data_IF_685467688510
#
_entry.id   IF_685467688510
#
_cell.length_a   1.000
_cell.length_b   1.000
_cell.length_c   1.000
_cell.angle_alpha   90.00
_cell.angle_beta   90.00
_cell.angle_gamma   90.00
#
_symmetry.space_group_name_H-M   'P 1'
#
loop_
_entity.id
_entity.type
_entity.pdbx_description
1 polymer ?
#
# COMPACT_ATOMS: atom_id res chain seq x y z
N UNK A 1 33.93 44.01 -23.15
CA UNK A 1 33.63 43.81 -21.60
C UNK A 1 32.45 43.73 -21.68
N UNK A 2 31.85 42.16 -21.22
CA UNK A 2 30.75 42.06 -21.10
C UNK A 2 29.66 42.68 -20.24
N UNK A 3 28.28 42.90 -21.04
CA UNK A 3 27.60 44.17 -20.38
C UNK A 3 26.78 43.40 -19.11
N UNK A 4 27.32 44.42 -17.84
CA UNK A 4 26.96 44.07 -16.99
C UNK A 4 24.97 43.50 -16.37
N UNK A 5 24.65 42.76 -16.21
CA UNK A 5 23.17 41.99 -16.27
C UNK A 5 22.61 42.86 -14.85
N UNK A 6 22.02 43.74 -15.41
CA UNK A 6 21.24 44.51 -14.18
C UNK A 6 19.33 44.52 -14.17
N UNK A 7 19.13 43.80 -13.29
CA UNK A 7 17.36 43.50 -13.08
C UNK A 7 17.28 44.06 -11.92
N UNK A 8 15.95 44.86 -11.86
CA UNK A 8 15.38 44.96 -10.54
C UNK A 8 14.08 43.55 -10.11
N UNK A 9 13.93 43.27 -9.40
CA UNK A 9 12.58 42.40 -8.94
C UNK A 9 12.02 42.79 -7.97
N UNK A 10 10.70 42.22 -7.84
CA UNK A 10 9.51 42.46 -6.99
C UNK A 10 9.57 41.07 -5.87
N UNK A 11 9.24 41.60 -4.56
CA UNK A 11 8.37 40.58 -4.22
C UNK A 11 6.96 39.82 -4.76
N UNK A 12 6.83 38.53 -4.70
CA UNK A 12 6.09 38.00 -5.60
C UNK A 12 4.39 37.84 -4.78
N UNK A 13 4.82 38.17 -3.62
CA UNK A 13 3.50 38.49 -2.82
C UNK A 13 3.11 39.63 -3.39
N UNK A 14 1.73 39.97 -3.90
CA UNK A 14 1.62 41.32 -4.37
C UNK A 14 1.25 42.09 -3.04
N UNK A 15 1.18 41.10 -2.32
CA UNK A 15 0.31 42.36 -0.85
C UNK A 15 1.76 43.37 -0.43
N UNK A 16 2.98 42.98 -0.87
CA UNK A 16 4.12 43.69 0.00
C UNK A 16 4.98 43.89 -1.27
N UNK A 17 6.07 45.21 -1.04
CA UNK A 17 6.31 46.24 -1.86
C UNK A 17 7.54 45.49 -1.58
N UNK A 18 8.24 44.96 -0.99
CA UNK A 18 9.70 44.56 -1.24
C UNK A 18 10.48 44.26 -2.68
N UNK A 19 11.32 44.97 -3.01
CA UNK A 19 12.18 45.19 -3.98
C UNK A 19 13.58 44.78 -3.68
N UNK A 20 14.60 44.10 -4.94
CA UNK A 20 15.44 44.00 -5.25
C UNK A 20 16.41 44.56 -6.44
N UNK A 21 17.67 44.48 -6.17
CA UNK A 21 18.43 44.73 -7.93
C UNK A 21 19.69 43.69 -7.72
N UNK A 22 19.32 43.08 -8.61
CA UNK A 22 20.71 42.26 -8.60
C UNK A 22 21.58 42.96 -10.06
N UNK A 23 23.17 42.90 -9.63
CA UNK A 23 24.10 43.57 -9.58
C UNK A 23 24.91 42.44 -10.37
N UNK A 24 25.49 42.34 -11.03
CA UNK A 24 26.78 41.27 -11.34
C UNK A 24 26.97 40.37 -10.42
N UNK A 25 25.81 39.16 -10.06
CA UNK A 25 26.02 38.11 -8.66
C UNK A 25 25.95 38.47 -7.38
N UNK A 26 25.76 40.14 -7.11
CA UNK A 26 24.52 40.40 -5.73
C UNK A 26 23.82 40.98 -6.00
N UNK A 27 22.48 40.71 -4.89
CA UNK A 27 21.14 40.96 -4.59
C UNK A 27 21.49 41.99 -3.31
N UNK A 28 20.78 43.49 -4.00
CA UNK A 28 20.58 44.41 -2.50
C UNK A 28 19.51 44.89 -2.82
N UNK A 29 18.77 44.49 -1.98
CA UNK A 29 17.54 45.03 -1.26
C UNK A 29 17.65 46.46 -1.11
N UNK A 30 16.58 47.20 -1.60
CA UNK A 30 16.14 48.50 -1.32
C UNK A 30 15.49 49.23 -1.32
N UNK A 31 14.34 48.55 -0.52
CA UNK A 31 13.01 48.79 0.07
C UNK A 31 12.82 47.45 0.75
N UNK A 32 12.24 47.68 1.71
CA UNK A 32 12.23 46.72 2.74
C UNK A 32 10.56 46.31 2.54
N UNK A 33 10.67 44.60 2.77
CA UNK A 33 9.28 43.91 2.65
C UNK A 33 9.09 43.96 4.45
N UNK A 34 7.88 44.21 4.36
CA UNK A 34 7.02 43.70 5.89
C UNK A 34 6.15 42.43 5.42
N UNK A 35 6.86 41.54 4.94
CA UNK A 35 6.40 40.03 4.76
C UNK A 35 6.28 39.12 5.88
N UNK A 36 5.49 38.12 5.95
CA UNK A 36 6.17 37.00 7.22
C UNK A 36 6.80 36.78 6.43
N UNK A 37 7.51 35.92 7.59
CA UNK A 37 9.10 34.92 7.18
C UNK A 37 8.89 34.18 6.09
N UNK A 38 9.38 33.90 5.13
CA UNK A 38 9.05 32.66 4.36
C UNK A 38 8.44 31.47 4.90
N UNK A 39 8.08 30.87 4.04
CA UNK A 39 7.45 29.51 4.73
C UNK A 39 9.03 28.56 4.51
N UNK A 40 9.52 27.94 5.09
CA UNK A 40 11.08 27.27 4.64
C UNK A 40 10.25 26.09 3.40
N UNK A 41 9.28 25.65 4.15
CA UNK A 41 8.51 24.25 3.35
C UNK A 41 8.31 24.61 1.78
N UNK A 42 7.86 26.30 1.78
CA UNK A 42 7.37 26.48 0.28
C UNK A 42 8.91 26.78 -0.74
N UNK A 43 9.63 27.64 -0.07
CA UNK A 43 11.14 28.03 -0.60
C UNK A 43 11.79 26.00 -0.49
N UNK A 44 12.10 25.14 0.18
CA UNK A 44 12.92 23.73 -0.27
C UNK A 44 11.38 23.27 -1.47
N UNK A 45 10.36 23.29 -1.76
CA UNK A 45 10.16 23.00 -2.69
C UNK A 45 10.00 23.93 -3.69
N UNK A 46 10.33 25.07 -4.09
CA UNK A 46 10.73 26.06 -4.96
C UNK A 46 12.33 25.49 -5.68
N UNK A 47 13.24 25.53 -4.15
CA UNK A 47 14.40 24.69 -4.48
C UNK A 47 14.64 23.67 -5.29
N UNK A 48 13.78 22.94 -5.18
CA UNK A 48 13.60 21.36 -5.66
C UNK A 48 13.26 20.90 -7.40
N UNK A 49 12.33 22.31 -6.93
CA UNK A 49 11.85 22.25 -8.30
C UNK A 49 12.82 23.33 -9.45
N UNK A 50 13.12 24.25 -9.17
CA UNK A 50 14.70 24.86 -9.49
C UNK A 50 15.48 23.55 -10.07
N UNK A 51 15.88 22.70 -9.00
CA UNK A 51 17.20 21.69 -9.63
C UNK A 51 17.10 20.71 -10.17
N UNK A 52 15.26 20.63 -10.37
CA UNK A 52 14.90 19.56 -11.34
C UNK A 52 15.01 20.40 -12.71
N UNK A 53 14.27 21.13 -13.15
CA UNK A 53 14.56 22.15 -14.52
C UNK A 53 15.90 22.30 -14.59
N UNK A 54 16.75 22.88 -13.81
CA UNK A 54 18.00 22.85 -14.35
C UNK A 54 19.04 22.03 -14.87
N UNK A 55 18.88 20.82 -13.75
CA UNK A 55 19.32 19.48 -14.29
C UNK A 55 18.74 18.73 -16.03
N UNK A 56 17.48 18.87 -15.75
CA UNK A 56 16.49 18.45 -17.32
C UNK A 56 17.69 19.67 -18.78
N UNK A 57 18.35 20.86 -18.41
CA UNK A 57 18.38 21.35 -19.61
C UNK A 57 19.72 21.36 -19.75
N UNK A 58 20.46 20.55 -18.62
CA UNK A 58 22.50 20.37 -18.23
C UNK A 58 22.51 19.09 -18.89
N UNK A 59 21.61 18.22 -18.22
CA UNK A 59 22.13 16.97 -18.71
C UNK A 59 21.06 15.97 -19.58
N UNK A 60 21.45 15.00 -20.06
CA UNK A 60 21.13 14.33 -20.99
C UNK A 60 20.32 12.77 -20.40
N UNK A 61 20.27 13.15 -18.74
CA UNK A 61 20.17 11.95 -17.96
C UNK A 61 18.09 11.45 -18.59
N UNK A 62 18.29 10.31 -18.15
CA UNK A 62 16.83 10.01 -18.41
C UNK A 62 15.73 10.75 -16.92
N UNK A 63 14.39 11.48 -17.18
CA UNK A 63 13.93 12.16 -16.12
C UNK A 63 13.95 11.48 -14.83
N UNK A 64 13.59 10.19 -14.79
CA UNK A 64 13.83 9.50 -13.44
C UNK A 64 14.62 9.52 -12.74
N UNK A 65 16.49 9.80 -13.34
CA UNK A 65 17.55 9.78 -12.96
C UNK A 65 17.78 11.29 -12.10
N UNK A 66 17.16 12.19 -12.60
CA UNK A 66 17.44 13.55 -12.52
C UNK A 66 16.55 13.35 -11.34
N UNK A 67 15.06 13.47 -11.20
CA UNK A 67 14.43 13.26 -10.37
C UNK A 67 15.02 12.70 -8.83
N UNK A 68 15.69 11.37 -8.99
CA UNK A 68 16.12 10.89 -7.62
C UNK A 68 17.56 11.75 -7.42
N UNK A 69 18.34 11.96 -8.39
CA UNK A 69 19.44 12.76 -7.87
C UNK A 69 18.72 13.91 -7.53
N UNK A 70 18.26 14.55 -7.63
CA UNK A 70 17.59 15.88 -7.30
C UNK A 70 17.19 15.37 -5.51
N UNK A 71 16.16 14.33 -5.16
CA UNK A 71 15.62 14.08 -4.41
C UNK A 71 16.67 14.03 -3.18
N UNK A 72 17.88 13.17 -3.37
CA UNK A 72 19.09 13.08 -2.35
C UNK A 72 19.22 13.93 -1.88
N UNK A 73 19.65 15.03 -2.28
CA UNK A 73 20.15 16.48 -1.82
C UNK A 73 19.07 17.37 -0.67
N UNK A 74 17.88 16.08 -0.53
CA UNK A 74 16.26 17.15 0.66
C UNK A 74 16.78 16.12 2.08
N UNK A 75 16.20 17.21 3.02
CA UNK A 75 16.39 16.20 4.30
C UNK A 75 15.01 15.81 4.39
N UNK A 76 14.90 14.67 5.39
CA UNK A 76 13.81 13.57 5.70
C UNK A 76 12.93 14.53 6.06
N UNK A 77 12.67 15.44 6.43
CA UNK A 77 11.73 16.11 7.12
C UNK A 77 10.93 17.10 5.71
N UNK A 78 11.80 17.49 5.04
CA UNK A 78 11.36 18.51 4.01
C UNK A 78 10.65 17.60 2.71
N UNK A 79 11.26 15.93 2.88
CA UNK A 79 10.75 15.03 1.64
C UNK A 79 9.08 14.97 2.07
N UNK A 80 8.23 15.09 2.94
CA UNK A 80 6.90 15.05 3.24
C UNK A 80 5.92 16.36 2.33
N UNK A 81 6.82 17.11 2.25
CA UNK A 81 6.33 18.58 1.76
C UNK A 81 6.34 18.61 -0.06
N UNK A 82 7.06 17.73 -0.40
CA UNK A 82 7.42 17.87 -2.30
C UNK A 82 6.19 17.04 -2.35
N UNK A 83 6.11 17.39 -3.79
CA UNK A 83 4.53 16.87 -4.68
C UNK A 83 6.04 15.57 -4.75
N UNK A 84 5.20 14.39 -4.47
CA UNK A 84 5.47 12.95 -4.79
C UNK A 84 4.72 12.78 -6.20
N UNK A 85 5.81 12.10 -7.36
CA UNK A 85 5.38 11.61 -8.65
C UNK A 85 5.30 10.49 -8.17
N UNK A 86 3.83 9.54 -8.20
CA UNK A 86 3.01 8.83 -7.93
C UNK A 86 3.79 7.60 -8.84
N UNK A 87 4.70 7.73 -10.22
CA UNK A 87 4.75 6.22 -11.45
C UNK A 87 5.63 5.72 -11.22
N UNK A 88 6.67 6.03 -9.69
CA UNK A 88 7.64 4.93 -9.35
C UNK A 88 8.32 5.32 -8.18
N UNK A 89 7.75 4.57 -7.03
CA UNK A 89 8.57 4.35 -5.91
C UNK A 89 9.29 3.20 -5.68
N UNK A 90 10.85 2.46 -6.18
CA UNK A 90 11.55 1.77 -6.14
C UNK A 90 11.69 1.43 -4.85
N UNK A 91 10.70 0.93 -3.69
CA UNK A 91 10.44 1.10 -2.46
C UNK A 91 12.06 -0.29 -2.30
N UNK A 92 12.68 0.29 -1.46
CA UNK A 92 13.80 -0.82 -0.73
C UNK A 92 13.71 -1.05 0.41
N UNK A 93 13.35 -2.01 1.14
CA UNK A 93 13.50 -2.42 2.09
C UNK A 93 14.55 -2.46 3.16
N UNK A 94 14.88 -1.79 3.74
CA UNK A 94 16.61 -1.65 4.38
C UNK A 94 16.15 -3.23 5.45
N UNK A 95 17.37 -4.05 4.99
CA UNK A 95 18.01 -5.09 5.59
C UNK A 95 17.07 -4.83 7.57
N UNK A 96 16.94 -4.15 8.48
CA UNK A 96 16.89 -4.08 9.89
C UNK A 96 15.44 -4.23 9.31
N UNK A 97 14.90 -3.84 8.33
CA UNK A 97 13.27 -3.36 8.34
C UNK A 97 12.93 -5.05 7.68
N UNK A 98 13.60 -6.25 7.49
CA UNK A 98 12.74 -7.35 6.86
C UNK A 98 12.84 -8.13 8.31
N UNK A 99 13.36 -7.88 8.96
CA UNK A 99 13.43 -8.71 11.06
C UNK A 99 12.44 -8.01 11.94
N UNK A 100 12.16 -8.75 12.64
CA UNK A 100 11.09 -8.36 13.98
C UNK A 100 12.20 -7.98 14.98
N UNK A 101 11.65 -7.44 16.33
CA UNK A 101 12.08 -6.67 17.36
C UNK A 101 13.44 -8.13 17.98
N UNK A 102 13.08 -9.33 17.83
CA UNK A 102 14.14 -10.09 17.75
C UNK A 102 15.26 -10.96 16.88
N UNK A 103 15.30 -10.15 15.78
CA UNK A 103 15.92 -10.52 14.73
C UNK A 103 15.77 -11.50 13.51
N UNK A 104 14.55 -11.85 14.01
CA UNK A 104 14.10 -13.02 13.31
C UNK A 104 13.60 -12.52 11.92
N UNK A 105 13.43 -13.36 10.95
CA UNK A 105 13.07 -13.08 9.45
C UNK A 105 11.68 -12.64 9.64
N UNK A 106 11.36 -11.17 8.94
CA UNK A 106 9.71 -10.88 9.48
C UNK A 106 9.08 -10.88 7.61
N UNK A 107 10.03 -9.97 6.94
CA UNK A 107 9.40 -9.77 5.79
C UNK A 107 9.84 -11.34 4.90
N UNK A 108 8.68 -12.22 5.07
CA UNK A 108 8.01 -13.68 4.65
C UNK A 108 8.41 -13.40 3.07
N UNK A 109 7.68 -12.53 1.80
CA UNK A 109 7.93 -12.34 0.62
C UNK A 109 7.67 -11.02 0.08
N UNK A 110 8.46 -10.81 -1.00
CA UNK A 110 8.48 -9.27 -1.87
C UNK A 110 8.49 -9.96 -3.35
N UNK A 111 7.53 -9.72 -4.47
CA UNK A 111 7.46 -9.82 -5.36
C UNK A 111 8.60 -9.13 -6.24
N UNK A 112 8.79 -7.77 -5.56
CA UNK A 112 9.76 -6.98 -6.01
C UNK A 112 9.40 -6.00 -7.59
N UNK A 113 7.98 -6.03 -7.78
CA UNK A 113 7.14 -5.70 -9.12
C UNK A 113 7.29 -3.95 -8.37
N UNK A 114 7.57 -3.20 -9.38
CA UNK A 114 7.77 -1.55 -9.39
C UNK A 114 6.31 -0.92 -9.38
N UNK A 115 5.33 -1.80 -9.98
CA UNK A 115 3.78 -1.06 -9.72
C UNK A 115 2.29 -1.64 -9.34
N UNK A 116 2.53 -3.70 -9.21
CA UNK A 116 2.19 -4.26 -7.85
C UNK A 116 2.46 -5.19 -7.51
N UNK A 117 3.68 -4.17 -6.13
CA UNK A 117 4.25 -4.54 -5.53
C UNK A 117 3.79 -5.24 -4.50
N UNK A 118 4.21 -6.54 -3.82
CA UNK A 118 3.50 -7.30 -2.71
C UNK A 118 4.40 -7.54 -1.75
N UNK A 119 3.42 -7.46 -0.68
CA UNK A 119 4.58 -7.54 0.78
C UNK A 119 4.04 -8.39 1.70
N UNK A 120 4.60 -9.49 1.97
CA UNK A 120 3.50 -10.23 2.84
C UNK A 120 5.32 -10.42 4.32
N UNK A 121 4.05 -10.01 5.48
CA UNK A 121 5.37 -10.03 6.77
C UNK A 121 4.64 -11.33 7.86
N UNK A 122 5.81 -12.45 8.01
CA UNK A 122 5.07 -12.85 9.01
C UNK A 122 6.35 -14.11 9.35
N UNK A 123 6.60 -13.75 10.72
CA UNK A 123 7.75 -15.20 10.77
C UNK A 123 6.91 -16.40 10.35
N UNK A 124 7.96 -17.37 10.67
CA UNK A 124 7.96 -18.84 10.38
C UNK A 124 6.88 -19.43 11.88
N UNK A 125 7.22 -19.10 12.94
CA UNK A 125 6.27 -18.98 13.84
C UNK A 125 5.11 -19.08 13.96
N UNK A 126 4.67 -17.94 13.42
CA UNK A 126 3.54 -17.29 12.87
C UNK A 126 2.73 -18.21 11.84
N UNK A 127 3.29 -18.86 10.87
CA UNK A 127 2.79 -19.69 9.52
C UNK A 127 2.44 -20.95 10.89
N UNK A 128 3.51 -21.37 11.72
CA UNK A 128 3.16 -22.63 12.14
C UNK A 128 2.43 -22.55 13.26
N UNK A 129 1.38 -21.15 13.79
CA UNK A 129 0.59 -21.44 14.28
C UNK A 129 -1.00 -21.18 13.78
N UNK A 130 -1.12 -20.69 12.58
CA UNK A 130 -1.96 -20.93 11.49
C UNK A 130 -1.74 -22.30 10.89
N UNK A 131 -1.38 -23.03 10.99
CA UNK A 131 -1.17 -23.95 10.64
C UNK A 131 -2.05 -25.14 11.45
N UNK A 132 -1.80 -24.62 13.31
CA UNK A 132 -2.32 -25.49 14.21
C UNK A 132 -3.83 -24.50 14.29
N UNK A 133 -4.32 -23.80 13.87
CA UNK A 133 -5.25 -23.28 14.01
C UNK A 133 -6.67 -23.68 13.06
N UNK A 134 -7.67 -23.90 13.79
CA UNK A 134 -8.83 -24.55 13.02
C UNK A 134 -9.60 -23.82 12.52
N UNK A 135 -9.09 -22.75 12.43
CA UNK A 135 -9.92 -21.21 11.89
C UNK A 135 -9.26 -19.83 11.44
N UNK A 136 -9.02 -19.42 10.56
CA UNK A 136 -8.51 -17.83 10.11
C UNK A 136 -9.73 -16.87 9.87
N UNK A 137 -9.40 -15.73 10.09
CA UNK A 137 -10.15 -14.79 9.99
C UNK A 137 -9.44 -13.76 8.98
N UNK A 138 -9.88 -12.94 8.01
CA UNK A 138 -9.18 -12.00 7.26
C UNK A 138 -9.26 -11.09 7.02
N UNK A 139 -9.03 -9.95 7.46
CA UNK A 139 -9.24 -8.39 7.23
C UNK A 139 -8.68 -7.79 7.02
N UNK A 140 -9.09 -7.00 5.76
CA UNK A 140 -8.61 -5.96 4.62
C UNK A 140 -8.73 -4.58 5.04
N UNK A 141 -7.73 -3.80 5.65
CA UNK A 141 -8.06 -2.30 5.97
C UNK A 141 -7.56 -1.26 5.34
N UNK A 142 -8.42 -0.32 4.64
CA UNK A 142 -7.95 0.80 3.79
C UNK A 142 -7.30 2.00 4.33
N UNK A 143 -7.87 2.69 5.72
CA UNK A 143 -7.58 3.70 6.30
C UNK A 143 -6.30 3.65 7.17
N UNK A 144 -5.35 2.70 6.88
CA UNK A 144 -4.38 2.32 7.26
C UNK A 144 -3.18 1.63 6.66
N UNK A 145 -3.53 1.90 5.10
CA UNK A 145 -2.81 1.24 4.30
C UNK A 145 -1.70 2.47 4.08
N UNK A 146 -0.42 2.42 3.75
CA UNK A 146 0.40 2.95 3.27
C UNK A 146 0.10 3.76 1.78
N UNK A 147 0.09 5.41 1.26
CA UNK A 147 0.11 5.72 0.27
C UNK A 147 0.21 4.79 -1.01
N UNK A 148 1.58 3.83 -0.87
CA UNK A 148 1.67 3.20 -1.93
C UNK A 148 1.19 2.18 -2.67
N UNK A 149 0.32 1.63 -1.38
CA UNK A 149 -0.83 0.19 -1.14
C UNK A 149 -1.74 0.83 -1.56
N UNK A 150 -2.64 -0.03 -1.72
CA UNK A 150 -4.33 0.26 -1.90
C UNK A 150 -5.05 -0.13 -0.63
N UNK A 151 -4.47 -1.22 0.21
CA UNK A 151 -4.70 -2.04 1.21
C UNK A 151 -3.45 -2.78 2.72
N UNK A 152 -3.74 -2.61 3.21
CA UNK A 152 -3.33 -3.41 4.32
C UNK A 152 -4.12 -4.80 4.23
N UNK A 153 -3.83 -6.38 4.24
CA UNK A 153 -4.85 -7.44 4.38
C UNK A 153 -4.03 -8.32 5.50
N UNK A 154 -4.73 -8.57 6.46
CA UNK A 154 -4.12 -9.41 7.60
C UNK A 154 -4.72 -10.55 7.90
N UNK A 155 -4.08 -11.61 7.81
CA UNK A 155 -4.64 -12.60 8.13
C UNK A 155 -4.31 -13.38 9.86
N UNK A 156 -5.76 -13.59 10.66
CA UNK A 156 -5.43 -13.54 11.68
C UNK A 156 -5.92 -15.17 12.32
N UNK A 157 -5.63 -15.62 13.41
CA UNK A 157 -5.65 -17.16 14.06
C UNK A 157 -6.27 -17.26 15.10
N UNK A 158 -7.19 -18.06 15.40
CA UNK A 158 -8.04 -18.36 16.88
C UNK A 158 -6.85 -19.37 18.01
N UNK A 159 -6.13 -18.49 18.89
CA UNK A 159 -4.61 -19.19 19.76
C UNK A 159 -5.40 -18.99 21.07
N UNK A 160 -6.32 -20.09 21.81
CA UNK A 160 -6.75 -20.35 22.97
C UNK A 160 -7.81 -18.88 23.09
N UNK A 161 -8.90 -19.23 22.46
CA UNK A 161 -10.04 -18.39 22.09
C UNK A 161 -9.58 -16.82 21.99
N UNK A 162 -8.66 -17.06 21.74
CA UNK A 162 -7.79 -14.95 20.76
C UNK A 162 -7.81 -15.01 19.47
N UNK A 163 -8.26 -13.83 19.03
CA UNK A 163 -7.85 -14.03 17.60
C UNK A 163 -6.79 -12.97 17.41
N UNK A 164 -5.91 -13.60 17.35
CA UNK A 164 -4.61 -12.80 16.80
C UNK A 164 -4.27 -12.77 15.53
N UNK A 165 -3.23 -11.80 14.77
CA UNK A 165 -2.76 -10.76 13.79
C UNK A 165 -1.33 -11.97 13.80
N UNK A 166 -1.60 -13.10 12.28
CA UNK A 166 -0.58 -13.98 12.22
C UNK A 166 0.34 -13.46 11.20
N UNK A 167 -0.06 -12.81 9.97
CA UNK A 167 0.21 -12.46 8.72
C UNK A 167 -0.13 -11.14 8.55
N UNK A 168 0.68 -9.73 8.31
CA UNK A 168 0.01 -8.77 7.04
C UNK A 168 0.93 -8.56 5.85
N UNK A 169 0.13 -8.00 5.31
CA UNK A 169 0.39 -7.91 3.80
C UNK A 169 0.00 -6.49 2.92
N UNK A 170 0.91 -6.08 2.23
CA UNK A 170 0.31 -4.80 1.83
C UNK A 170 0.04 -4.84 0.16
N UNK A 171 -0.73 -4.72 -0.43
CA UNK A 171 -1.12 -5.37 -1.22
C UNK A 171 -1.49 -3.95 -2.21
N UNK A 172 -1.09 -4.29 -3.68
CA UNK A 172 -0.96 -2.98 -4.72
C UNK A 172 -2.30 -2.45 -4.83
N UNK A 173 -3.27 -3.82 -5.23
CA UNK A 173 -5.03 -3.58 -5.27
C UNK A 173 -5.60 -3.82 -4.76
N UNK A 174 -7.12 -4.40 -5.14
CA UNK A 174 -8.31 -5.69 -4.78
C UNK A 174 -8.29 -6.50 -5.72
N UNK A 175 -7.48 -6.59 -6.62
CA UNK A 175 -7.58 -7.54 -8.20
C UNK A 175 -7.67 -8.74 -7.50
N UNK A 176 -8.58 -10.05 -7.86
CA UNK A 176 -8.75 -11.51 -7.70
C UNK A 176 -7.06 -12.09 -7.40
N UNK A 177 -6.04 -11.26 -8.81
CA UNK A 177 -4.94 -12.04 -9.25
C UNK A 177 -3.96 -11.88 -7.85
N UNK A 178 -3.85 -10.67 -7.20
CA UNK A 178 -3.79 -9.98 -5.91
C UNK A 178 -3.90 -11.22 -4.65
N UNK A 179 -4.79 -11.74 -4.42
CA UNK A 179 -5.20 -12.41 -3.34
C UNK A 179 -4.87 -13.76 -3.98
N UNK A 180 -5.09 -13.90 -5.34
CA UNK A 180 -4.61 -15.69 -5.65
C UNK A 180 -2.92 -15.41 -5.08
N UNK A 181 -2.23 -14.93 -5.77
CA UNK A 181 -0.86 -14.36 -5.60
C UNK A 181 -0.55 -15.02 -3.73
N UNK A 182 -0.75 -13.58 -3.14
CA UNK A 182 -0.88 -14.00 -1.62
C UNK A 182 -0.88 -15.04 -0.84
N UNK A 183 -2.48 -15.56 -1.32
CA UNK A 183 -2.61 -17.52 -0.79
C UNK A 183 -2.17 -17.94 -1.43
N UNK A 184 -1.43 -17.88 -2.27
CA UNK A 184 -0.39 -19.09 -3.10
C UNK A 184 0.77 -18.95 -2.29
N UNK A 185 1.28 -17.59 -2.10
CA UNK A 185 2.74 -17.84 -1.08
C UNK A 185 2.46 -17.90 0.24
N UNK A 186 1.43 -18.21 0.73
CA UNK A 186 1.06 -18.47 2.09
C UNK A 186 0.62 -20.25 2.31
N UNK A 187 -0.23 -20.19 1.05
CA UNK A 187 -0.07 -21.94 0.83
C UNK A 187 1.12 -22.71 0.86
N UNK A 188 2.18 -22.20 0.32
CA UNK A 188 3.60 -22.93 0.01
C UNK A 188 4.36 -22.93 1.17
N UNK A 189 3.83 -22.67 2.31
CA UNK A 189 4.48 -22.96 3.60
C UNK A 189 3.66 -23.87 4.70
N UNK A 190 3.10 -25.18 3.31
CA UNK A 190 2.32 -26.46 4.31
C UNK A 190 1.53 -26.13 4.93
N UNK A 191 0.37 -25.10 4.59
CA UNK A 191 -1.00 -25.40 5.66
C UNK A 191 -1.73 -26.43 5.37
N UNK A 192 -2.13 -26.91 6.28
CA UNK A 192 -2.89 -27.76 6.75
C UNK A 192 -4.53 -27.73 5.87
N UNK A 193 -4.87 -26.70 5.93
CA UNK A 193 -6.16 -25.69 4.97
C UNK A 193 -6.31 -26.64 3.81
N UNK A 194 -5.25 -26.95 2.61
CA UNK A 194 -5.61 -27.10 1.93
C UNK A 194 -5.97 -29.13 2.01
N UNK A 195 -6.05 -29.57 3.29
CA UNK A 195 -6.43 -31.05 3.14
C UNK A 195 -7.96 -30.98 3.75
N UNK A 196 -8.18 -29.92 5.03
CA UNK A 196 -9.84 -30.28 5.19
C UNK A 196 -10.62 -29.52 3.92
N UNK A 197 -10.65 -28.74 3.05
CA UNK A 197 -11.26 -27.90 2.21
C UNK A 197 -11.24 -29.20 0.87
N UNK A 198 -10.33 -29.68 0.59
CA UNK A 198 -9.87 -30.64 -0.68
C UNK A 198 -10.51 -31.98 -0.37
N UNK A 199 -10.63 -32.67 1.11
CA UNK A 199 -11.11 -33.65 1.91
C UNK A 199 -12.67 -33.54 1.82
N UNK A 200 -13.18 -32.35 2.62
CA UNK A 200 -14.72 -32.08 2.90
C UNK A 200 -15.34 -31.96 1.97
N UNK A 201 -16.07 -32.22 1.20
CA UNK A 201 -16.98 -32.66 0.29
C UNK A 201 -18.45 -31.18 0.64
N UNK A 202 -18.78 -31.55 1.75
CA UNK A 202 -20.02 -30.36 2.34
C UNK A 202 -19.29 -28.68 2.32
N UNK A 203 -17.85 -28.46 3.30
CA UNK A 203 -17.63 -27.74 3.11
C UNK A 203 -17.04 -27.15 1.39
N UNK A 204 -16.64 -27.86 0.98
CA UNK A 204 -16.79 -27.29 -0.59
C UNK A 204 -17.83 -26.75 -1.54
N UNK A 205 -18.82 -27.31 -0.85
CA UNK A 205 -20.39 -27.28 -1.59
C UNK A 205 -20.71 -25.77 -0.80
N UNK A 206 -20.89 -26.14 0.38
CA UNK A 206 -21.29 -24.97 1.06
C UNK A 206 -20.73 -23.50 0.33
N UNK A 207 -19.56 -23.63 0.44
CA UNK A 207 -19.05 -22.03 0.03
C UNK A 207 -19.17 -21.75 -0.98
N UNK A 208 -19.48 -22.88 -2.53
CA UNK A 208 -20.10 -22.47 -3.87
C UNK A 208 -21.62 -22.29 -3.83
N UNK A 209 -22.40 -22.14 -2.22
CA UNK A 209 -23.68 -22.33 -2.17
C UNK A 209 -23.94 -20.78 -1.51
N UNK A 210 -22.49 -20.76 -0.60
CA UNK A 210 -22.31 -19.19 0.03
C UNK A 210 -21.75 -17.84 -1.14
N UNK A 211 -21.30 -18.27 -1.73
CA UNK A 211 -20.34 -17.51 -2.82
C UNK A 211 -21.64 -17.24 -4.04
N UNK A 212 -22.92 -18.22 -4.15
CA UNK A 212 -23.65 -18.14 -5.04
C UNK A 212 -24.96 -17.07 -4.76
N UNK A 213 -24.98 -16.53 -3.74
CA UNK A 213 -26.15 -15.64 -3.19
C UNK A 213 -25.95 -14.17 -3.21
N UNK A 214 -24.53 -13.83 -4.10
CA UNK A 214 -24.50 -12.76 -4.48
C UNK A 214 -25.18 -12.69 -5.99
N UNK A 215 -25.26 -13.57 -6.29
CA UNK A 215 -26.51 -14.11 -7.51
C UNK A 215 -27.67 -14.26 -7.50
N UNK A 216 -28.35 -14.37 -6.00
CA UNK A 216 -29.68 -14.52 -5.92
C UNK A 216 -30.23 -12.94 -5.50
N UNK A 217 -31.41 -13.20 -5.94
CA UNK A 217 -32.39 -11.78 -6.18
C UNK A 217 -32.60 -11.20 -4.52
N UNK A 218 -32.62 -10.26 -4.37
CA UNK A 218 -32.70 -9.32 -3.07
C UNK A 218 -33.25 -10.22 -2.33
N UNK A 219 -34.74 -10.12 -2.39
CA UNK A 219 -36.07 -10.77 -1.51
C UNK A 219 -35.68 -12.02 -1.35
N UNK A 220 -34.80 -12.87 -1.81
CA UNK A 220 -34.66 -14.17 -1.78
C UNK A 220 -33.10 -14.78 -0.51
N UNK A 221 -32.16 -13.29 -0.76
CA UNK A 221 -31.20 -13.69 0.01
C UNK A 221 -31.60 -14.55 1.18
N UNK A 222 -31.73 -14.22 2.64
CA UNK A 222 -32.37 -14.67 3.50
C UNK A 222 -33.11 -15.92 3.75
N UNK A 223 -34.05 -16.04 3.18
CA UNK A 223 -34.51 -17.44 2.72
C UNK A 223 -33.24 -18.58 2.47
N UNK A 224 -32.48 -18.32 1.35
CA UNK A 224 -31.57 -19.05 0.44
C UNK A 224 -30.43 -19.10 1.51
N UNK A 225 -30.02 -17.90 2.48
CA UNK A 225 -28.74 -18.10 3.21
C UNK A 225 -29.32 -19.19 4.87
N UNK A 226 -30.43 -18.84 4.98
CA UNK A 226 -31.29 -19.67 5.90
C UNK A 226 -30.65 -21.26 5.45
N UNK A 227 -31.22 -21.77 4.16
CA UNK A 227 -31.55 -23.07 3.40
C UNK A 227 -30.35 -23.70 3.94
N UNK A 228 -29.07 -22.34 3.59
CA UNK A 228 -27.64 -22.65 3.61
C UNK A 228 -27.04 -23.12 5.10
N UNK A 229 -27.30 -22.57 5.83
CA UNK A 229 -27.71 -22.31 7.32
C UNK A 229 -27.12 -23.91 7.56
N UNK A 230 -29.17 -24.09 7.32
CA UNK A 230 -29.65 -25.15 8.07
C UNK A 230 -28.81 -26.67 7.30
N UNK A 231 -28.69 -26.75 6.46
CA UNK A 231 -27.80 -27.51 5.20
C UNK A 231 -26.20 -27.91 5.47
N UNK A 232 -25.83 -26.93 6.02
CA UNK A 232 -24.57 -27.24 6.56
C UNK A 232 -24.22 -26.06 7.66
N UNK A 233 -24.64 -26.67 9.33
CA UNK A 233 -24.61 -26.35 10.12
C UNK A 233 -23.38 -26.61 10.89
N UNK A 234 -22.76 -27.73 10.78
CA UNK A 234 -21.36 -27.95 10.92
C UNK A 234 -20.10 -27.17 10.33
N UNK A 235 -20.37 -26.47 9.54
CA UNK A 235 -19.16 -26.18 8.32
C UNK A 235 -19.66 -24.20 8.95
N UNK A 236 -20.70 -23.67 9.16
CA UNK A 236 -21.47 -22.49 9.18
C UNK A 236 -21.54 -21.95 11.25
N UNK A 237 -21.45 -23.04 11.97
CA UNK A 237 -21.38 -22.71 13.05
C UNK A 237 -19.87 -21.63 13.12
N UNK A 238 -20.35 -20.70 14.36
CA UNK A 238 -19.42 -19.22 13.91
C UNK A 238 -18.14 -18.99 14.10
N UNK A 239 -17.14 -20.47 14.03
CA UNK A 239 -15.71 -20.17 14.17
C UNK A 239 -15.18 -20.98 12.98
N UNK A 240 -16.17 -21.70 11.99
CA UNK A 240 -15.65 -22.30 10.71
C UNK A 240 -15.53 -21.48 9.26
N UNK A 241 -16.37 -20.47 9.43
CA UNK A 241 -16.80 -20.17 8.41
C UNK A 241 -15.81 -19.13 7.07
N UNK A 242 -15.31 -18.73 8.22
CA UNK A 242 -14.37 -17.24 7.92
C UNK A 242 -12.87 -17.59 6.77
N UNK A 243 -12.59 -19.20 5.89
CA UNK A 243 -11.68 -19.55 5.74
C UNK A 243 -11.54 -19.07 3.48
N UNK A 244 -13.24 -19.74 3.35
CA UNK A 244 -13.33 -19.83 1.82
C UNK A 244 -14.28 -19.35 1.06
N UNK A 245 -14.43 -18.01 1.63
CA UNK A 245 -15.41 -16.94 0.49
C UNK A 245 -14.04 -16.36 0.11
N UNK A 246 -12.55 -16.45 -0.11
CA UNK A 246 -11.87 -15.20 -0.81
C UNK A 246 -11.08 -16.30 -2.06
N UNK A 247 -10.41 -17.06 -1.32
CA UNK A 247 -9.45 -17.89 -2.27
C UNK A 247 -10.02 -19.21 -3.34
N UNK A 248 -11.24 -19.10 -3.06
CA UNK A 248 -11.94 -20.28 -4.05
C UNK A 248 -13.08 -19.96 -4.64
N UNK A 249 -13.39 -18.43 -4.44
CA UNK A 249 -14.49 -18.25 -5.14
C UNK A 249 -13.88 -17.38 -6.73
N UNK A 250 -12.64 -16.96 -6.07
CA UNK A 250 -11.68 -16.59 -7.25
C UNK A 250 -11.17 -17.22 -8.71
N UNK A 251 -10.13 -18.68 -7.84
CA UNK A 251 -10.19 -19.43 -8.78
C UNK A 251 -11.29 -20.19 -9.63
N UNK A 252 -12.35 -20.30 -9.23
CA UNK A 252 -13.27 -21.34 -9.81
C UNK A 252 -14.42 -20.40 -10.54
N UNK A 253 -14.59 -19.25 -10.41
CA UNK A 253 -16.02 -18.67 -11.34
C UNK A 253 -14.95 -17.26 -12.04
N UNK A 254 -14.95 -17.08 -13.48
CA UNK A 254 -14.84 -16.00 -13.70
C UNK A 254 -15.70 -15.12 -13.65
N UNK A 255 -15.65 -14.44 -12.74
CA UNK A 255 -16.49 -13.07 -12.34
C UNK A 255 -15.67 -11.76 -12.37
N UNK A 256 -15.97 -11.03 -13.08
CA UNK A 256 -15.70 -9.29 -13.11
C UNK A 256 -16.36 -8.65 -11.73
N UNK A 257 -15.53 -9.00 -10.74
CA UNK A 257 -16.09 -8.54 -9.05
C UNK A 257 -15.82 -6.65 -9.53
N UNK A 258 -16.89 -6.31 -9.36
CA UNK A 258 -17.26 -4.96 -9.50
C UNK A 258 -17.04 -4.74 -7.69
N UNK A 259 -15.78 -4.14 -6.86
CA UNK A 259 -16.10 -4.12 -5.60
C UNK A 259 -17.38 -2.55 -5.65
N UNK A 260 -17.94 -2.91 -4.89
CA UNK A 260 -18.78 -1.67 -4.15
C UNK A 260 -18.48 -0.55 -3.83
N UNK A 261 -18.48 0.41 -3.62
CA UNK A 261 -17.76 1.30 -3.13
C UNK A 261 -17.84 1.37 -1.33
#
# INVERSE_FOLDING_TARGET
MLPSVKRSEKCLQLAYMGRARYDDGIYTTYQDHICRAPDPDEIEKALYNYEIKKNAQQCHDPPRLIIQNARLKISLDAAINIPQYTASQHIIIPSNYQVNALNEQFLLYDNNDNQRRILIFATKQHLDFLNECESWHCDGTFAVAPKLFEQMYSIHGSIRGKKLPLLYSLLPNKDQKTYEELFRIVAQHELHLKKEFLENQNSRQTMKNLAALAFVPPNNIVEEFSRIKENASDVLDGNKLYILNFYYILSSFRFDFVFRR
#
